data_IF_793919482282
#
_entry.id   IF_793919482282
#
_cell.length_a   1.000
_cell.length_b   1.000
_cell.length_c   1.000
_cell.angle_alpha   90.00
_cell.angle_beta   90.00
_cell.angle_gamma   90.00
#
_symmetry.space_group_name_H-M   'P 1'
#
loop_
_entity.id
_entity.type
_entity.pdbx_description
1 polymer ?
#
# COMPACT_ATOMS: atom_id res chain seq x y z
N UNK A 1 -9.86 -43.55 -40.30
CA UNK A 1 -10.21 -43.61 -39.11
C UNK A 1 -10.65 -42.07 -38.72
N UNK A 2 -12.16 -41.96 -38.09
CA UNK A 2 -12.78 -40.90 -37.95
C UNK A 2 -12.83 -40.51 -36.69
N UNK A 3 -13.06 -39.35 -36.07
CA UNK A 3 -13.78 -38.73 -34.92
C UNK A 3 -12.84 -37.69 -34.56
N UNK A 4 -13.21 -36.77 -34.65
CA UNK A 4 -13.62 -35.54 -33.62
C UNK A 4 -13.39 -35.58 -32.19
N UNK A 5 -13.01 -34.27 -31.35
CA UNK A 5 -13.42 -33.22 -31.45
C UNK A 5 -13.17 -31.83 -31.46
N UNK A 6 -13.88 -30.34 -32.21
CA UNK A 6 -13.49 -29.21 -31.78
C UNK A 6 -13.75 -28.87 -30.02
N UNK A 7 -13.42 -28.20 -29.66
CA UNK A 7 -13.96 -27.55 -28.28
C UNK A 7 -13.77 -25.96 -28.59
N UNK A 8 -14.50 -25.58 -29.16
CA UNK A 8 -14.88 -23.87 -28.99
C UNK A 8 -15.24 -23.41 -28.06
N UNK A 9 -14.74 -23.09 -26.78
CA UNK A 9 -14.82 -22.77 -25.74
C UNK A 9 -15.17 -20.88 -25.97
N UNK A 10 -16.25 -20.30 -26.17
CA UNK A 10 -16.88 -19.45 -25.90
C UNK A 10 -17.44 -18.95 -24.27
N UNK A 11 -16.44 -18.60 -23.31
CA UNK A 11 -16.96 -17.63 -22.15
C UNK A 11 -17.09 -16.34 -22.12
N UNK A 12 -18.00 -16.04 -22.43
CA UNK A 12 -18.34 -14.48 -22.01
C UNK A 12 -18.53 -14.87 -20.99
N UNK A 13 -18.11 -13.82 -19.87
CA UNK A 13 -18.77 -13.03 -18.77
C UNK A 13 -18.15 -12.24 -18.16
N UNK A 14 -17.99 -10.99 -17.94
CA UNK A 14 -17.62 -10.10 -17.15
C UNK A 14 -17.69 -9.63 -15.82
N UNK A 15 -16.67 -9.75 -14.80
CA UNK A 15 -16.83 -9.37 -13.43
C UNK A 15 -16.21 -8.24 -13.45
N UNK A 16 -16.43 -6.71 -13.14
CA UNK A 16 -15.78 -5.68 -12.76
C UNK A 16 -15.37 -5.93 -11.12
N UNK A 17 -13.48 -6.44 -11.66
CA UNK A 17 -13.00 -6.27 -10.17
C UNK A 17 -12.89 -5.32 -9.19
N UNK A 18 -14.12 -4.47 -8.34
CA UNK A 18 -14.40 -3.93 -7.56
C UNK A 18 -13.16 -4.37 -6.65
N UNK A 19 -12.45 -3.90 -5.97
CA UNK A 19 -11.68 -4.42 -5.37
C UNK A 19 -12.39 -3.50 -3.89
N UNK A 20 -12.78 -4.40 -2.92
CA UNK A 20 -13.46 -4.40 -1.82
C UNK A 20 -12.75 -4.93 -0.46
N UNK A 21 -12.25 -4.62 0.18
CA UNK A 21 -11.51 -5.27 1.63
C UNK A 21 -12.37 -5.48 2.48
N UNK A 22 -12.93 -6.42 3.27
CA UNK A 22 -13.59 -7.03 3.86
C UNK A 22 -13.57 -6.62 5.07
N UNK A 23 -14.81 -6.19 5.86
CA UNK A 23 -15.21 -5.58 7.22
C UNK A 23 -14.58 -6.68 8.28
N UNK A 24 -13.00 -6.77 8.57
CA UNK A 24 -13.04 -7.67 10.12
C UNK A 24 -13.47 -6.51 11.64
N UNK A 25 -14.38 -6.90 11.93
CA UNK A 25 -15.02 -6.18 13.33
C UNK A 25 -14.07 -6.75 14.29
N UNK A 26 -13.73 -6.40 15.76
CA UNK A 26 -13.10 -6.71 16.97
C UNK A 26 -11.66 -7.34 17.30
N UNK A 27 -10.78 -6.14 17.45
CA UNK A 27 -10.07 -6.52 18.60
C UNK A 27 -9.39 -5.02 19.45
N UNK A 28 -10.41 -4.77 20.81
CA UNK A 28 -10.19 -4.41 21.57
C UNK A 28 -8.52 -3.82 21.93
N UNK A 29 -7.75 -2.74 21.79
CA UNK A 29 -6.55 -2.61 22.33
C UNK A 29 -6.28 -1.95 24.08
N UNK A 30 -5.50 -3.11 24.24
CA UNK A 30 -5.40 -2.70 25.92
C UNK A 30 -4.75 -1.14 26.08
N UNK A 31 -4.85 -0.70 26.98
CA UNK A 31 -4.62 0.82 27.32
C UNK A 31 -2.77 0.82 27.80
N UNK A 32 -1.87 1.29 26.87
CA UNK A 32 -0.78 2.32 27.94
C UNK A 32 -0.94 3.19 27.38
N UNK A 33 -1.12 4.16 28.80
CA UNK A 33 -0.92 5.24 29.13
C UNK A 33 1.18 6.03 29.16
N UNK A 34 0.56 7.29 28.78
CA UNK A 34 1.84 8.03 28.93
C UNK A 34 1.86 9.49 28.50
N UNK A 35 2.18 10.68 28.41
CA UNK A 35 1.30 12.29 28.97
C UNK A 35 1.70 12.60 27.40
N UNK A 36 0.40 13.77 27.18
CA UNK A 36 0.75 14.40 26.14
C UNK A 36 -0.94 15.63 25.37
N UNK A 37 -1.43 16.03 26.65
CA UNK A 37 -2.42 17.07 26.42
C UNK A 37 -3.33 17.16 25.20
N UNK A 38 -4.67 16.65 26.11
CA UNK A 38 -5.56 17.54 25.56
C UNK A 38 -6.29 16.78 24.58
N UNK A 39 -7.71 16.22 25.27
CA UNK A 39 -9.05 15.84 24.99
C UNK A 39 -9.48 15.52 23.79
N UNK A 40 -10.16 14.50 23.60
CA UNK A 40 -11.48 14.25 23.12
C UNK A 40 -12.10 13.06 23.55
N UNK A 41 -12.75 13.08 24.44
CA UNK A 41 -13.34 12.37 24.95
C UNK A 41 -14.53 11.60 24.53
N UNK A 42 -14.98 10.46 23.80
CA UNK A 42 -16.13 10.67 23.23
C UNK A 42 -16.65 10.75 21.94
N UNK A 43 -15.51 11.00 21.36
CA UNK A 43 -15.71 11.65 19.69
C UNK A 43 -15.40 10.12 18.88
N UNK A 44 -16.42 10.05 17.95
CA UNK A 44 -15.72 9.47 16.94
C UNK A 44 -14.30 9.17 16.42
N UNK A 45 -13.33 9.75 16.16
CA UNK A 45 -11.59 9.73 16.37
C UNK A 45 -11.73 9.36 14.65
N UNK A 46 -11.81 10.12 13.78
CA UNK A 46 -11.02 9.95 12.30
C UNK A 46 -9.87 9.43 12.34
N UNK A 47 -10.39 7.63 11.83
CA UNK A 47 -8.63 7.06 11.96
C UNK A 47 -8.77 6.37 9.75
N UNK A 48 -9.73 6.76 9.41
CA UNK A 48 -9.43 5.94 7.76
C UNK A 48 -9.80 7.53 7.21
N UNK A 49 -8.98 7.42 5.93
CA UNK A 49 -9.49 8.31 4.66
C UNK A 49 -10.76 8.41 4.60
N UNK A 50 -11.76 7.33 4.25
CA UNK A 50 -12.87 7.15 4.17
C UNK A 50 -13.80 8.10 4.82
N UNK A 51 -13.39 8.52 6.29
CA UNK A 51 -14.35 9.28 7.18
C UNK A 51 -14.16 10.52 6.76
N UNK A 52 -13.16 11.56 6.03
CA UNK A 52 -13.07 12.58 5.81
C UNK A 52 -14.12 12.96 4.71
N UNK A 53 -14.52 14.39 4.80
CA UNK A 53 -15.06 14.67 3.59
C UNK A 53 -14.34 14.12 2.20
N UNK A 54 -15.16 14.57 0.82
CA UNK A 54 -14.46 13.96 -0.20
C UNK A 54 -13.28 14.90 -0.80
N UNK A 55 -13.56 16.03 -0.34
CA UNK A 55 -12.21 17.83 -0.30
C UNK A 55 -11.25 16.91 0.50
N UNK A 56 -11.32 16.87 1.58
CA UNK A 56 -10.40 16.56 2.58
C UNK A 56 -9.64 15.54 1.89
N UNK A 57 -10.11 14.19 1.62
CA UNK A 57 -9.85 12.99 1.42
C UNK A 57 -8.81 13.70 0.29
N UNK A 58 -9.40 14.13 -1.23
CA UNK A 58 -8.61 14.46 -1.96
C UNK A 58 -7.29 14.48 -1.73
N UNK A 59 -7.20 16.09 -1.07
CA UNK A 59 -6.09 17.19 -0.01
C UNK A 59 -5.18 15.97 0.15
N UNK A 60 -5.87 15.18 0.85
CA UNK A 60 -4.88 14.21 1.93
C UNK A 60 -3.84 13.04 1.12
N UNK A 61 -4.82 12.60 -0.11
CA UNK A 61 -4.24 11.42 -0.62
C UNK A 61 -3.21 12.30 -1.56
N UNK A 62 -3.62 13.48 -2.62
CA UNK A 62 -2.87 14.62 -3.29
C UNK A 62 -1.43 14.28 -2.43
N UNK A 63 -0.96 14.62 -1.25
CA UNK A 63 0.38 14.55 -0.34
C UNK A 63 0.63 13.22 0.01
N UNK A 64 -0.18 12.35 0.63
CA UNK A 64 0.20 11.11 1.18
C UNK A 64 0.51 9.59 -0.01
N UNK A 65 -0.46 9.80 -0.91
CA UNK A 65 -0.27 8.35 -1.87
C UNK A 65 0.37 9.02 -3.10
N UNK A 66 1.63 7.55 -3.00
CA UNK A 66 2.50 7.75 -3.44
C UNK A 66 2.52 7.75 -4.80
N UNK A 67 1.58 7.23 -5.02
CA UNK A 67 0.46 6.97 -6.80
C UNK A 67 0.46 8.56 -7.10
N UNK A 68 -0.05 9.72 -6.31
CA UNK A 68 -0.49 10.51 -6.65
C UNK A 68 0.69 11.67 -6.64
N UNK A 69 1.19 11.56 -5.76
CA UNK A 69 2.68 12.14 -5.27
C UNK A 69 3.68 12.27 -6.04
N UNK A 70 3.92 10.90 -6.89
CA UNK A 70 4.88 10.85 -7.60
C UNK A 70 4.20 10.55 -9.06
N UNK A 71 3.10 10.83 -9.71
CA UNK A 71 2.14 10.56 -10.55
C UNK A 71 3.14 9.45 -11.71
N UNK A 72 2.64 8.19 -10.44
CA UNK A 72 3.62 6.88 -10.97
C UNK A 72 2.14 6.25 -11.95
N UNK A 73 2.51 5.60 -12.62
CA UNK A 73 1.80 4.73 -13.51
C UNK A 73 2.05 3.34 -13.59
N UNK A 74 1.09 2.33 -14.50
CA UNK A 74 1.42 1.18 -13.91
C UNK A 74 2.43 0.15 -14.90
N UNK A 75 3.06 1.80 -15.63
CA UNK A 75 4.05 1.45 -16.99
C UNK A 75 5.33 1.81 -16.16
N UNK A 76 5.23 2.66 -15.16
CA UNK A 76 6.12 2.99 -14.14
C UNK A 76 7.60 2.15 -14.26
N UNK A 77 8.43 2.31 -14.35
CA UNK A 77 9.45 0.91 -13.82
C UNK A 77 10.31 1.51 -12.72
N UNK A 78 10.11 0.22 -12.08
CA UNK A 78 10.83 0.33 -10.75
C UNK A 78 11.73 -0.98 -10.54
N UNK A 79 12.86 -0.55 -9.96
CA UNK A 79 14.20 -1.24 -9.58
C UNK A 79 14.14 -1.89 -8.14
N UNK A 80 15.44 -3.17 -8.41
CA UNK A 80 15.50 -3.86 -6.94
C UNK A 80 16.76 -4.29 -7.49
N UNK A 81 17.86 -4.42 -6.39
CA UNK A 81 18.92 -4.76 -6.13
C UNK A 81 18.53 -5.90 -5.25
N UNK A 82 19.12 -7.22 -5.67
CA UNK A 82 19.19 -8.73 -4.96
C UNK A 82 19.73 -9.81 -5.49
N UNK A 83 19.64 -10.84 -4.86
CA UNK A 83 20.64 -12.17 -5.22
C UNK A 83 19.43 -12.60 -6.20
N UNK A 84 20.39 -13.54 -6.93
CA UNK A 84 19.88 -13.96 -8.44
C UNK A 84 18.95 -15.05 -7.97
N UNK A 85 19.35 -15.46 -7.01
CA UNK A 85 18.06 -17.07 -6.68
C UNK A 85 16.63 -16.55 -6.14
N UNK A 86 16.24 -15.41 -5.84
CA UNK A 86 14.95 -14.63 -5.78
C UNK A 86 14.54 -14.29 -7.03
N UNK A 87 15.47 -14.56 -8.78
CA UNK A 87 14.54 -14.22 -9.62
C UNK A 87 14.17 -15.53 -10.35
N UNK A 88 12.94 -16.16 -10.37
CA UNK A 88 12.88 -17.80 -10.68
C UNK A 88 11.88 -17.49 -11.74
N UNK A 89 12.48 -17.89 -12.73
CA UNK A 89 11.43 -18.24 -14.14
C UNK A 89 11.11 -16.23 -14.36
N UNK A 90 12.22 -15.62 -14.68
CA UNK A 90 11.89 -14.40 -14.46
C UNK A 90 10.99 -13.47 -13.75
N UNK A 91 10.29 -13.77 -12.50
CA UNK A 91 9.64 -13.61 -11.77
C UNK A 91 10.32 -13.25 -10.00
N UNK A 92 9.75 -12.10 -9.20
CA UNK A 92 9.58 -12.00 -8.32
C UNK A 92 9.09 -12.72 -7.58
N UNK A 93 9.01 -12.91 -6.14
CA UNK A 93 7.81 -13.14 -5.31
C UNK A 93 7.76 -11.81 -4.31
N UNK A 94 6.97 -11.11 -3.49
CA UNK A 94 7.05 -10.67 -2.60
C UNK A 94 8.07 -11.36 -1.00
N UNK A 95 8.55 -10.41 -0.36
CA UNK A 95 9.45 -10.66 0.70
C UNK A 95 8.05 -10.79 2.46
N UNK A 96 7.81 -12.24 2.64
CA UNK A 96 6.76 -12.00 3.71
C UNK A 96 7.05 -11.73 4.83
N UNK A 97 8.36 -11.62 5.11
CA UNK A 97 8.89 -10.86 6.49
C UNK A 97 9.30 -9.29 6.63
N UNK A 98 8.67 -8.74 5.79
CA UNK A 98 9.57 -7.50 5.61
C UNK A 98 9.28 -6.64 6.74
N UNK A 99 10.62 -6.22 7.66
CA UNK A 99 10.39 -5.31 8.71
C UNK A 99 10.50 -3.50 8.33
N UNK A 100 10.23 -3.63 6.85
CA UNK A 100 9.88 -2.07 6.45
C UNK A 100 9.41 -1.06 7.18
N UNK A 101 9.41 -0.30 7.75
CA UNK A 101 8.60 0.40 7.89
C UNK A 101 8.11 1.28 6.70
N UNK A 102 6.75 1.50 7.05
CA UNK A 102 5.66 2.05 5.04
C UNK A 102 4.44 2.89 6.09
N UNK A 103 4.39 3.91 5.45
CA UNK A 103 3.17 5.13 5.39
C UNK A 103 2.26 4.78 4.74
N UNK A 104 1.40 4.02 5.71
CA UNK A 104 -0.59 3.48 5.35
C UNK A 104 -0.88 4.90 4.86
N UNK A 105 -0.94 5.26 3.77
CA UNK A 105 -1.57 6.55 3.64
C UNK A 105 -3.41 6.41 3.38
N UNK A 106 -3.81 5.36 3.53
CA UNK A 106 -5.45 5.08 4.22
C UNK A 106 -5.68 4.99 5.30
N UNK A 107 -4.75 4.99 6.21
CA UNK A 107 -4.90 5.17 7.93
C UNK A 107 -4.61 6.21 8.13
N UNK A 108 -5.30 7.07 9.31
CA UNK A 108 -4.99 8.41 9.92
C UNK A 108 -4.82 8.24 11.41
N UNK A 109 -3.69 8.89 11.92
CA UNK A 109 -3.46 9.20 13.14
C UNK A 109 -3.63 10.99 12.95
N UNK A 110 -3.96 11.52 14.39
CA UNK A 110 -3.42 12.79 14.51
C UNK A 110 -1.89 13.17 14.05
N UNK A 111 -1.95 14.58 13.37
CA UNK A 111 -0.81 15.14 12.86
C UNK A 111 -0.52 15.69 14.65
N UNK A 112 1.06 15.22 14.42
CA UNK A 112 1.68 15.44 15.98
C UNK A 112 2.15 17.22 16.64
N UNK A 113 1.95 17.93 15.28
CA UNK A 113 2.03 19.51 15.16
C UNK A 113 1.27 19.91 15.81
N UNK A 114 0.25 19.23 15.46
CA UNK A 114 -1.33 19.78 16.26
C UNK A 114 -2.15 20.76 15.62
N UNK A 115 -2.96 21.85 16.20
CA UNK A 115 -3.18 23.04 15.83
C UNK A 115 -4.03 22.79 14.39
N UNK A 116 -4.70 22.11 14.06
CA UNK A 116 -5.14 22.15 12.80
C UNK A 116 -6.94 21.53 13.27
N UNK A 117 -8.07 22.18 12.41
CA UNK A 117 -9.48 21.77 12.85
C UNK A 117 -9.69 19.98 12.49
N UNK A 118 -10.13 19.41 13.13
CA UNK A 118 -10.75 17.88 12.92
C UNK A 118 -11.78 17.65 11.79
N UNK A 119 -11.17 16.86 11.19
CA UNK A 119 -11.84 16.48 9.75
C UNK A 119 -11.14 17.15 8.90
N UNK A 120 -10.21 17.99 8.91
CA UNK A 120 -9.44 18.71 7.85
C UNK A 120 -7.48 17.89 7.35
N UNK A 121 -7.60 17.51 6.10
CA UNK A 121 -6.45 16.84 6.27
C UNK A 121 -5.31 17.31 6.59
N UNK A 122 -4.86 18.66 7.07
CA UNK A 122 -3.56 19.12 7.72
C UNK A 122 -3.51 18.69 9.57
N UNK A 123 -5.04 18.22 9.96
CA UNK A 123 -5.30 17.15 11.30
C UNK A 123 -4.78 15.77 11.09
N UNK A 124 -4.30 15.10 10.24
CA UNK A 124 -3.91 13.87 10.37
C UNK A 124 -2.68 13.83 9.73
N UNK A 125 -1.81 12.66 10.02
CA UNK A 125 -0.59 11.91 9.71
C UNK A 125 -1.12 10.48 9.02
N UNK A 126 -0.28 9.88 7.94
CA UNK A 126 -0.53 8.32 7.77
C UNK A 126 -0.14 7.76 9.14
N UNK A 127 -0.94 6.45 9.56
CA UNK A 127 -0.21 5.25 10.04
C UNK A 127 1.03 4.98 9.72
N UNK A 128 1.97 4.77 10.30
CA UNK A 128 3.77 3.82 10.14
C UNK A 128 3.28 2.66 10.66
N UNK A 129 3.00 1.33 9.81
CA UNK A 129 3.55 0.37 10.52
C UNK A 129 4.68 -0.84 9.46
N UNK A 130 4.91 -2.04 10.02
CA UNK A 130 5.64 -2.77 9.67
C UNK A 130 5.04 -3.52 8.06
N UNK A 131 5.56 -3.63 6.97
CA UNK A 131 5.33 -3.78 6.13
C UNK A 131 4.78 -5.38 5.99
N UNK A 132 5.33 -6.30 6.48
CA UNK A 132 4.83 -7.78 7.44
C UNK A 132 3.47 -7.36 7.98
N UNK A 133 3.14 -6.49 8.35
CA UNK A 133 1.74 -6.89 8.77
C UNK A 133 0.67 -6.49 7.55
N UNK A 134 1.03 -6.14 6.34
CA UNK A 134 0.12 -5.82 4.99
C UNK A 134 0.40 -6.59 4.20
N UNK A 135 1.57 -8.17 4.35
CA UNK A 135 1.22 -9.25 3.45
C UNK A 135 2.68 -8.91 3.06
N UNK A 136 2.98 -10.05 2.09
CA UNK A 136 4.28 -10.19 1.16
C UNK A 136 4.31 -8.86 0.41
N UNK A 137 5.48 -7.79 0.31
CA UNK A 137 6.03 -6.97 -0.05
C UNK A 137 7.46 -6.90 -1.17
N UNK A 138 7.51 -6.04 -2.12
CA UNK A 138 9.20 -5.62 -2.32
C UNK A 138 9.01 -4.34 -1.96
N UNK A 139 10.52 -4.26 -1.31
CA UNK A 139 10.92 -2.49 -1.69
C UNK A 139 11.78 -2.80 -3.17
N UNK A 140 11.10 -1.43 -2.94
CA UNK A 140 11.78 -0.43 -4.75
C UNK A 140 12.27 0.45 -4.57
N UNK A 141 12.48 0.92 -5.85
CA UNK A 141 13.38 2.15 -6.26
C UNK A 141 12.83 2.49 -7.39
N UNK A 142 12.34 3.38 -7.64
CA UNK A 142 12.66 4.72 -8.56
C UNK A 142 13.35 5.43 -9.41
N UNK A 143 13.90 5.93 -10.86
CA UNK A 143 14.92 6.68 -10.69
C UNK A 143 16.53 5.64 -11.49
N UNK A 144 16.34 4.37 -11.30
CA UNK A 144 17.10 3.69 -11.49
C UNK A 144 17.76 2.89 -10.50
N UNK A 145 18.71 1.80 -10.94
CA UNK A 145 19.00 0.51 -9.75
C UNK A 145 19.77 1.12 -9.15
N UNK A 146 19.42 1.08 -7.36
CA UNK A 146 20.60 0.94 -6.69
C UNK A 146 21.87 0.66 -6.87
N UNK A 147 23.14 0.79 -5.58
CA UNK A 147 24.46 0.32 -5.59
C UNK A 147 24.01 -1.44 -5.34
N UNK A 148 24.95 -2.19 -6.28
CA UNK A 148 24.93 -3.75 -5.93
C UNK A 148 26.15 -4.34 -5.31
N UNK A 149 26.15 -5.28 -4.64
CA UNK A 149 27.30 -5.97 -4.24
C UNK A 149 27.67 -6.92 -5.25
N UNK A 150 29.20 -7.45 -5.24
CA UNK A 150 29.32 -8.60 -6.14
C UNK A 150 28.13 -9.55 -6.01
N UNK A 151 27.69 -10.17 -6.73
CA UNK A 151 26.86 -11.05 -7.03
C UNK A 151 25.59 -10.41 -6.98
N UNK A 152 25.02 -9.70 -6.66
CA UNK A 152 23.88 -8.93 -6.77
C UNK A 152 23.65 -8.86 -8.21
N UNK A 153 22.44 -8.83 -8.96
CA UNK A 153 21.43 -8.59 -9.86
C UNK A 153 20.58 -7.51 -9.50
N UNK A 154 20.60 -6.74 -10.54
CA UNK A 154 19.51 -5.44 -10.59
C UNK A 154 18.08 -5.59 -11.39
N UNK A 155 17.11 -6.07 -10.92
CA UNK A 155 15.72 -6.39 -11.75
C UNK A 155 15.03 -5.06 -11.68
N UNK A 156 14.71 -4.83 -13.50
CA UNK A 156 13.93 -3.77 -13.57
C UNK A 156 12.34 -4.23 -13.83
N UNK A 157 11.25 -4.00 -13.05
CA UNK A 157 9.91 -4.46 -13.39
C UNK A 157 9.05 -2.91 -13.44
N UNK A 158 7.52 -3.46 -13.98
CA UNK A 158 6.49 -2.28 -14.17
C UNK A 158 5.67 -2.60 -12.39
N UNK A 159 5.59 -1.02 -12.62
CA UNK A 159 4.55 -1.26 -11.42
C UNK A 159 3.21 -1.82 -11.40
N UNK A 160 2.36 -1.74 -12.24
CA UNK A 160 1.33 -2.54 -12.45
C UNK A 160 1.16 -4.13 -12.77
N UNK A 161 2.31 -4.37 -12.52
CA UNK A 161 2.37 -6.17 -12.78
C UNK A 161 3.20 -6.39 -11.28
N UNK A 162 3.59 -5.36 -10.09
CA UNK A 162 4.41 -5.69 -9.33
C UNK A 162 3.07 -6.39 -7.93
#
# INVERSE_FOLDING_TARGET
>A
MLSEESSMGICASSSRNQYSPAVSSTCSPQHVASHGNLASSGGNRITSVDQLNSTERKRFLERQDPMRMFKFKKDTPVYRTMSPEFLVNGRVSGNPISRTWVRDHESLRPNPNGGFPEGTSNAYWPVIREARDLGPSLNVMTGGPSYSRDGDINVRMRLGKV
#
